data_IF_313971260249
#
_entry.id   IF_313971260249
#
_cell.length_a   1.000
_cell.length_b   1.000
_cell.length_c   1.000
_cell.angle_alpha   90.00
_cell.angle_beta   90.00
_cell.angle_gamma   90.00
#
_symmetry.space_group_name_H-M   'P 1'
#
loop_
_entity.id
_entity.type
_entity.pdbx_description
1 polymer ?
#
# COMPACT_ATOMS: atom_id res chain seq x y z
N UNK A 1 -11.70 -16.24 12.18
CA UNK A 1 -11.47 -16.28 12.17
C UNK A 1 -10.10 -16.08 12.28
N UNK A 2 -9.45 -16.16 11.19
CA UNK A 2 -8.40 -16.23 11.17
C UNK A 2 -7.20 -15.18 11.66
N UNK A 3 -8.21 -14.08 11.57
CA UNK A 3 -7.26 -12.93 12.21
C UNK A 3 -7.24 -13.24 13.44
N UNK A 4 -8.23 -13.58 14.33
CA UNK A 4 -7.57 -13.71 15.77
C UNK A 4 -6.46 -14.57 16.16
N UNK A 5 -6.07 -15.53 15.09
CA UNK A 5 -4.83 -15.75 15.38
C UNK A 5 -3.26 -15.41 15.11
N UNK A 6 -3.94 -14.28 13.78
CA UNK A 6 -2.24 -13.44 13.54
C UNK A 6 -2.04 -12.24 14.49
N UNK A 7 -3.04 -11.82 15.42
CA UNK A 7 -2.57 -11.45 16.53
C UNK A 7 -1.71 -11.72 17.31
N UNK A 8 -2.04 -12.93 17.66
CA UNK A 8 -0.60 -13.64 18.38
C UNK A 8 -0.05 -14.26 18.13
N UNK A 9 0.12 -14.55 16.65
CA UNK A 9 1.61 -15.52 16.43
C UNK A 9 1.88 -14.49 15.47
N UNK A 10 3.94 -14.52 15.84
CA UNK A 10 4.62 -14.08 15.48
C UNK A 10 5.85 -14.59 14.72
N UNK A 11 5.91 -14.43 12.99
CA UNK A 11 6.74 -14.87 12.52
C UNK A 11 8.07 -14.10 12.34
N UNK A 12 8.80 -14.80 12.03
CA UNK A 12 10.39 -14.07 11.65
C UNK A 12 10.68 -13.83 10.45
N UNK A 13 11.02 -12.55 10.13
CA UNK A 13 11.65 -12.72 8.76
C UNK A 13 12.79 -12.16 8.50
N UNK A 14 13.92 -11.99 7.85
CA UNK A 14 15.33 -11.56 7.68
C UNK A 14 14.91 -10.25 6.33
N UNK A 15 15.04 -9.72 6.25
CA UNK A 15 14.57 -8.74 4.74
C UNK A 15 16.63 -7.66 5.05
N UNK A 16 16.66 -7.23 3.83
CA UNK A 16 18.02 -6.69 4.06
C UNK A 16 17.67 -5.89 3.19
N UNK A 17 17.80 -4.08 4.01
CA UNK A 17 17.25 -3.09 3.26
C UNK A 17 18.35 -2.08 3.18
N UNK A 18 17.83 -1.49 1.75
CA UNK A 18 19.27 -0.59 1.42
C UNK A 18 19.54 0.71 2.15
N UNK A 19 20.91 1.31 2.87
CA UNK A 19 21.23 1.79 3.64
C UNK A 19 19.94 3.60 3.42
N UNK A 20 19.93 4.32 2.52
CA UNK A 20 19.01 5.29 2.60
C UNK A 20 17.79 4.54 3.11
N UNK A 21 17.35 4.15 3.00
CA UNK A 21 15.62 3.52 3.50
C UNK A 21 16.03 3.09 5.03
N UNK A 22 17.09 2.39 5.02
CA UNK A 22 17.76 2.23 6.27
C UNK A 22 17.32 3.29 7.46
N UNK A 23 18.08 4.69 6.77
CA UNK A 23 18.15 5.50 7.79
C UNK A 23 17.42 6.15 7.66
N UNK A 24 16.48 5.95 6.64
CA UNK A 24 14.64 6.93 6.95
C UNK A 24 14.39 6.44 8.22
N UNK A 25 14.00 4.79 7.85
CA UNK A 25 13.43 4.16 9.32
C UNK A 25 14.07 4.43 10.39
N UNK A 26 15.19 4.81 10.81
CA UNK A 26 15.61 4.99 11.76
C UNK A 26 15.29 6.46 12.56
N UNK A 27 15.46 7.49 11.41
CA UNK A 27 14.74 8.78 11.33
C UNK A 27 13.43 9.05 12.41
N UNK A 28 12.76 7.63 11.69
CA UNK A 28 11.00 7.92 12.06
C UNK A 28 11.17 7.11 13.20
N UNK A 29 11.90 6.23 13.36
CA UNK A 29 11.63 5.02 14.89
C UNK A 29 12.22 6.65 15.98
N UNK A 30 13.32 7.28 15.59
CA UNK A 30 13.76 8.04 16.87
C UNK A 30 12.68 9.52 17.04
N UNK A 31 11.79 9.66 15.84
CA UNK A 31 10.75 10.98 16.08
C UNK A 31 9.84 10.53 16.72
N UNK A 32 9.28 8.83 16.50
CA UNK A 32 8.01 8.39 17.14
C UNK A 32 8.07 7.76 18.80
N UNK A 33 9.80 8.46 18.91
CA UNK A 33 10.54 7.35 20.21
C UNK A 33 9.88 5.61 19.99
N UNK A 34 10.34 5.33 19.59
CA UNK A 34 9.72 3.83 19.39
C UNK A 34 11.24 3.53 18.72
N UNK A 35 11.24 1.48 19.00
CA UNK A 35 12.37 0.98 18.44
C UNK A 35 12.48 0.83 17.07
N UNK A 36 13.69 0.29 16.13
CA UNK A 36 13.39 0.40 14.80
C UNK A 36 12.67 -0.21 14.16
N UNK A 37 12.73 -1.91 15.07
CA UNK A 37 11.56 -2.51 14.62
C UNK A 37 10.36 -2.57 14.60
N UNK A 38 9.97 -1.86 15.53
CA UNK A 38 8.47 -1.46 15.67
C UNK A 38 8.09 -0.34 14.73
N UNK A 39 9.31 0.46 14.38
CA UNK A 39 8.88 1.45 13.05
C UNK A 39 8.83 0.64 11.63
N UNK A 40 9.35 -0.54 11.67
CA UNK A 40 9.37 -0.96 10.23
C UNK A 40 7.98 -1.63 10.63
N UNK A 41 7.12 -2.41 11.61
CA UNK A 41 6.10 -3.17 11.59
C UNK A 41 5.19 -1.78 11.67
N UNK A 42 4.76 -1.29 12.28
CA UNK A 42 4.27 0.13 11.69
C UNK A 42 4.12 0.91 10.72
N UNK A 43 5.25 0.82 9.45
CA UNK A 43 5.34 1.19 8.28
C UNK A 43 4.94 0.43 7.14
N UNK A 44 4.98 -0.77 7.46
CA UNK A 44 4.63 -1.58 6.80
C UNK A 44 3.09 -2.01 7.09
N UNK A 45 2.44 -1.99 7.53
CA UNK A 45 1.14 -2.13 8.14
C UNK A 45 0.60 -0.75 7.47
N UNK A 46 1.04 0.56 7.43
CA UNK A 46 0.47 1.26 6.82
C UNK A 46 0.87 1.26 5.27
N UNK A 47 2.00 0.68 4.73
CA UNK A 47 1.93 0.42 3.32
C UNK A 47 0.94 -0.24 2.87
N UNK A 48 0.64 -1.49 3.83
CA UNK A 48 0.02 -2.75 3.42
C UNK A 48 -1.29 -1.78 3.03
N UNK A 49 -2.12 -1.11 3.97
CA UNK A 49 -3.05 -0.55 4.06
C UNK A 49 -3.63 0.43 2.70
N UNK A 50 -2.49 1.21 2.68
CA UNK A 50 -2.26 2.12 1.14
C UNK A 50 -2.11 0.85 -0.16
N UNK A 51 -1.64 0.11 0.03
CA UNK A 51 -1.84 -0.52 -0.83
C UNK A 51 -3.10 -1.25 -1.35
N UNK A 52 -4.00 -2.02 -0.89
CA UNK A 52 -5.23 -2.42 -0.52
C UNK A 52 -5.79 -1.22 -1.16
N UNK A 53 -5.90 -0.24 -0.32
CA UNK A 53 -6.55 0.88 -0.94
C UNK A 53 -6.39 1.36 -2.18
N UNK A 54 -5.75 1.65 -2.68
CA UNK A 54 -5.25 1.49 -4.13
C UNK A 54 -5.68 0.39 -4.98
N UNK A 55 -5.80 -0.78 -4.66
CA UNK A 55 -5.99 -2.00 -5.85
C UNK A 55 -7.42 -1.71 -6.00
N UNK A 56 -7.73 -1.39 -4.68
CA UNK A 56 -9.60 -1.31 -4.43
C UNK A 56 -10.18 -0.28 -5.34
N UNK A 57 -9.59 0.77 -5.33
CA UNK A 57 -9.71 1.93 -6.31
C UNK A 57 -9.41 1.55 -7.46
N UNK A 58 -8.27 0.91 -8.03
CA UNK A 58 -8.53 0.62 -9.33
C UNK A 58 -9.63 -0.52 -9.83
N UNK A 59 -9.37 -1.33 -8.96
CA UNK A 59 -10.83 -2.20 -9.36
C UNK A 59 -11.58 -1.89 -9.42
N UNK A 60 -12.42 -0.75 -8.89
CA UNK A 60 -13.25 -0.13 -9.34
C UNK A 60 -13.58 0.73 -10.24
N UNK A 61 -12.46 1.11 -10.66
CA UNK A 61 -12.35 2.05 -11.96
C UNK A 61 -12.43 1.36 -13.06
N UNK A 62 -12.33 0.02 -13.28
CA UNK A 62 -11.68 -0.70 -14.48
C UNK A 62 -13.17 -1.50 -14.43
N UNK A 63 -13.75 -1.80 -13.22
CA UNK A 63 -15.46 -1.89 -13.40
C UNK A 63 -16.31 -1.12 -13.99
N UNK A 64 -16.17 0.00 -13.30
CA UNK A 64 -16.77 1.35 -14.26
C UNK A 64 -16.64 1.57 -15.15
N UNK A 65 -15.32 1.20 -15.96
CA UNK A 65 -14.69 1.05 -17.25
C UNK A 65 -15.55 0.52 -18.16
N UNK A 66 -15.53 -0.70 -17.67
CA UNK A 66 -15.91 -1.61 -18.35
C UNK A 66 -17.75 -1.65 -18.59
N UNK A 67 -18.59 -1.15 -17.88
CA UNK A 67 -19.98 -0.81 -17.56
C UNK A 67 -20.14 0.60 -18.58
N UNK A 68 -19.17 1.37 -18.40
CA UNK A 68 -19.06 2.75 -19.05
C UNK A 68 -20.09 2.92 -20.49
N UNK A 69 -20.91 3.36 -21.13
CA UNK A 69 -21.22 3.20 -22.75
C UNK A 69 -21.70 4.89 -22.79
N UNK A 70 -20.89 5.88 -22.41
CA UNK A 70 -20.73 6.99 -22.82
C UNK A 70 -19.25 7.40 -23.32
N UNK A 71 -19.06 7.56 -24.62
CA UNK A 71 -17.66 7.88 -24.67
C UNK A 71 -16.55 8.61 -24.35
N UNK A 72 -17.10 9.78 -23.46
CA UNK A 72 -16.66 11.11 -23.08
C UNK A 72 -16.30 10.39 -21.45
N UNK A 73 -17.42 9.28 -20.93
CA UNK A 73 -16.58 8.88 -19.61
C UNK A 73 -15.93 7.88 -19.78
N UNK A 74 -16.11 7.14 -20.83
CA UNK A 74 -15.13 5.72 -20.86
C UNK A 74 -13.98 6.16 -21.03
N UNK A 75 -13.81 7.59 -21.77
CA UNK A 75 -11.84 7.94 -22.27
C UNK A 75 -11.56 8.63 -20.86
N UNK A 76 -12.50 9.25 -19.90
CA UNK A 76 -12.01 9.66 -18.98
C UNK A 76 -11.71 8.66 -17.58
N UNK A 77 -12.64 7.25 -17.97
CA UNK A 77 -11.88 6.10 -17.02
C UNK A 77 -10.95 5.76 -17.21
N UNK A 78 -10.36 5.35 -18.55
CA UNK A 78 -9.61 5.40 -19.24
C UNK A 78 -7.66 5.77 -18.91
N UNK A 79 -8.03 7.17 -18.83
CA UNK A 79 -6.80 7.80 -18.43
C UNK A 79 -6.93 7.66 -17.08
N UNK A 80 -7.71 7.61 -16.11
CA UNK A 80 -7.52 7.39 -14.75
C UNK A 80 -7.25 5.91 -14.40
N UNK A 81 -7.50 5.32 -15.41
CA UNK A 81 -6.88 3.66 -15.18
C UNK A 81 -5.24 3.60 -15.63
N UNK A 82 -5.39 4.26 -16.49
CA UNK A 82 -3.50 4.55 -16.82
C UNK A 82 -2.53 5.49 -16.04
N UNK A 83 -3.48 6.32 -15.42
CA UNK A 83 -2.49 6.64 -14.33
C UNK A 83 -2.05 6.09 -13.02
N UNK A 84 -3.09 5.22 -12.57
CA UNK A 84 -3.02 4.27 -11.04
C UNK A 84 -2.07 3.17 -11.77
N UNK A 85 -2.30 2.72 -13.39
CA UNK A 85 -1.26 1.85 -13.89
C UNK A 85 0.24 1.74 -13.90
N UNK A 86 0.30 3.16 -14.55
CA UNK A 86 1.72 3.62 -14.92
C UNK A 86 2.29 4.57 -13.51
N UNK A 87 1.52 4.73 -12.91
CA UNK A 87 2.17 5.70 -11.80
C UNK A 87 2.25 6.94 -11.92
N UNK A 88 2.55 7.97 -11.25
CA UNK A 88 2.69 8.61 -11.36
C UNK A 88 3.17 9.67 -11.10
#
# INVERSE_FOLDING_TARGET
>A
MASTLAAADIIRRSVSLPADLAEKIDAIAESRHVSGNRAIVDLLADAILAYEQRRAAFLDLADRFQKSKKPAETERLREELARMTFGN
#
